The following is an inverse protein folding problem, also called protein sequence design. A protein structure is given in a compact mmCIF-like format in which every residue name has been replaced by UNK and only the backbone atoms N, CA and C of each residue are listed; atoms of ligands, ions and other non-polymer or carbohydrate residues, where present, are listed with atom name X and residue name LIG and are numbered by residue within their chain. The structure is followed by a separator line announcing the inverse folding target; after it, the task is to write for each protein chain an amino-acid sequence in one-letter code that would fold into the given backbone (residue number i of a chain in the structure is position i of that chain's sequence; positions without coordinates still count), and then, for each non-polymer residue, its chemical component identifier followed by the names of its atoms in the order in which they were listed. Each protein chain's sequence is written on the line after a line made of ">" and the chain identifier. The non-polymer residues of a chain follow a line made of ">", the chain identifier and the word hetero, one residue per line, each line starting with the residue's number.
data_IF_559307789765
#
_entry.id   IF_559307789765
#
_cell.length_a   1.000
_cell.length_b   1.000
_cell.length_c   1.000
_cell.angle_alpha   90.00
_cell.angle_beta   90.00
_cell.angle_gamma   90.00
#
_symmetry.space_group_name_H-M   'P 1'
#
loop_
_entity.id
_entity.type
_entity.pdbx_description
1 polymer ?
#
# COMPACT_ATOMS: atom_id res chain seq x y z
N UNK A 1 45.36 27.73 11.51
CA UNK A 1 44.28 26.65 10.32
C UNK A 1 44.15 28.04 9.06
N UNK A 2 44.15 27.13 8.14
CA UNK A 2 44.35 27.90 6.69
C UNK A 2 43.21 28.37 5.99
N UNK A 3 41.87 27.67 6.42
CA UNK A 3 40.37 28.09 6.57
C UNK A 3 39.80 27.82 7.86
N UNK A 4 39.36 28.70 8.99
CA UNK A 4 38.91 28.78 9.64
C UNK A 4 37.54 28.50 9.57
N UNK A 5 36.61 27.73 10.15
CA UNK A 5 35.16 27.27 9.92
C UNK A 5 34.46 28.34 10.26
N UNK A 6 33.46 28.89 9.66
CA UNK A 6 32.46 30.10 9.53
C UNK A 6 30.66 29.37 9.86
N UNK A 7 31.11 29.47 10.92
CA UNK A 7 29.35 27.99 11.57
C UNK A 7 29.06 28.71 11.94
N UNK A 8 28.70 30.03 12.10
CA UNK A 8 28.07 30.83 13.40
C UNK A 8 26.66 31.60 12.73
N UNK A 9 25.98 31.90 13.57
CA UNK A 9 24.53 32.15 13.42
C UNK A 9 24.21 32.87 11.93
N UNK A 10 23.21 32.81 11.43
CA UNK A 10 23.06 32.64 9.93
C UNK A 10 21.97 34.56 9.72
N UNK A 11 21.30 35.18 11.17
CA UNK A 11 20.45 36.05 11.61
C UNK A 11 21.14 37.42 12.13
N UNK A 12 22.58 37.23 11.94
CA UNK A 12 23.12 38.05 12.26
C UNK A 12 24.59 38.58 11.73
N UNK A 13 24.76 39.93 11.51
CA UNK A 13 26.41 40.49 11.28
C UNK A 13 27.89 39.36 12.05
N UNK A 14 28.83 38.78 11.04
CA UNK A 14 29.68 38.88 12.00
C UNK A 14 30.37 39.57 12.70
N UNK A 15 30.62 40.58 13.06
CA UNK A 15 31.08 41.82 13.58
C UNK A 15 30.15 42.24 14.50
N UNK A 16 29.52 42.02 14.96
CA UNK A 16 28.21 42.72 16.38
C UNK A 16 29.35 42.17 17.55
N UNK A 17 29.52 43.11 18.03
CA UNK A 17 30.08 43.23 19.07
C UNK A 17 29.31 42.92 20.57
N UNK A 18 27.76 42.33 20.17
CA UNK A 18 26.95 42.38 21.43
C UNK A 18 26.54 40.89 21.08
N UNK A 19 26.63 39.87 20.47
CA UNK A 19 27.01 38.93 20.29
C UNK A 19 28.57 37.61 20.44
N UNK A 20 27.86 36.89 21.26
CA UNK A 20 28.70 35.42 21.57
C UNK A 20 28.30 34.72 20.18
N UNK A 21 29.62 34.36 19.39
CA UNK A 21 29.66 33.34 18.21
C UNK A 21 29.94 32.14 18.82
N UNK A 22 29.30 31.61 18.41
CA UNK A 22 29.49 29.85 18.28
C UNK A 22 29.82 28.90 17.52
N UNK A 23 31.11 28.55 17.17
CA UNK A 23 31.75 28.13 16.30
C UNK A 23 32.08 26.72 16.36
N UNK A 24 31.82 25.96 15.13
CA UNK A 24 32.99 24.47 15.21
C UNK A 24 33.86 24.64 14.85
N UNK A 25 35.28 25.11 15.32
CA UNK A 25 36.63 24.60 15.30
C UNK A 25 36.98 23.54 14.33
N UNK A 26 36.92 22.20 15.35
CA UNK A 26 37.49 20.84 14.92
C UNK A 26 36.47 19.74 14.73
N UNK A 27 35.89 18.94 13.89
CA UNK A 27 35.76 17.39 14.01
C UNK A 27 36.46 16.67 14.42
N UNK A 28 36.38 16.15 15.67
CA UNK A 28 37.03 14.74 15.32
C UNK A 28 36.19 13.32 15.48
N UNK A 29 37.51 12.77 14.55
CA UNK A 29 37.02 10.93 14.58
C UNK A 29 38.00 10.15 15.22
N UNK A 30 37.32 9.16 15.17
CA UNK A 30 37.96 7.49 15.59
C UNK A 30 37.27 6.30 14.77
N UNK A 31 38.11 5.83 14.30
CA UNK A 31 37.85 4.55 14.13
C UNK A 31 38.61 4.27 13.15
N UNK A 32 39.31 2.45 13.21
CA UNK A 32 39.79 1.51 12.62
C UNK A 32 39.57 1.71 11.00
N UNK A 33 40.20 1.90 9.92
CA UNK A 33 40.33 2.17 9.01
C UNK A 33 39.54 3.10 8.14
N UNK A 34 38.85 4.38 9.19
CA UNK A 34 38.44 4.93 8.99
C UNK A 34 39.47 6.56 8.52
N UNK A 35 39.17 7.08 7.32
CA UNK A 35 39.75 8.68 6.86
C UNK A 35 38.61 9.69 6.51
N UNK A 36 39.56 10.79 7.06
CA UNK A 36 37.99 11.97 6.25
C UNK A 36 39.21 12.02 5.01
N UNK A 37 37.95 12.06 3.86
CA UNK A 37 38.16 13.06 2.66
C UNK A 37 38.36 14.16 1.92
N UNK A 38 37.29 14.59 2.99
CA UNK A 38 36.41 16.22 2.67
C UNK A 38 35.73 16.71 3.73
N UNK A 39 36.00 17.76 4.19
CA UNK A 39 35.12 18.66 5.06
C UNK A 39 34.77 20.21 4.69
N UNK A 40 33.12 20.29 4.59
CA UNK A 40 32.77 21.69 4.10
C UNK A 40 31.61 22.15 5.28
N UNK A 41 31.54 23.39 4.95
CA UNK A 41 30.48 23.93 5.40
C UNK A 41 29.44 24.55 4.64
N UNK A 42 27.87 24.03 5.07
CA UNK A 42 26.47 23.84 4.45
C UNK A 42 25.94 24.94 5.07
N UNK A 43 25.51 26.32 4.45
CA UNK A 43 24.80 27.16 5.14
C UNK A 43 24.38 27.63 3.31
N UNK A 44 23.57 29.34 4.03
CA UNK A 44 22.78 30.27 3.34
C UNK A 44 23.13 30.66 1.91
N UNK A 45 24.45 31.15 1.94
CA UNK A 45 24.98 32.33 1.12
C UNK A 45 26.29 31.06 0.65
N UNK A 46 27.16 31.78 -0.60
CA UNK A 46 27.94 31.32 -1.34
C UNK A 46 29.38 32.02 -1.01
N UNK A 47 29.14 33.50 0.02
CA UNK A 47 30.08 33.93 0.79
C UNK A 47 30.71 33.35 1.89
N UNK A 48 29.62 32.31 2.30
CA UNK A 48 29.52 31.49 3.99
C UNK A 48 29.94 30.29 3.86
N UNK A 49 29.48 29.54 3.20
CA UNK A 49 28.96 28.43 2.90
C UNK A 49 30.15 27.73 1.77
N UNK A 50 30.49 26.17 2.02
CA UNK A 50 30.97 25.81 0.76
C UNK A 50 29.71 24.80 -0.08
N UNK A 51 28.97 24.67 0.33
CA UNK A 51 27.41 23.59 0.16
C UNK A 51 26.23 25.04 0.62
N UNK A 52 25.80 25.48 -0.52
CA UNK A 52 24.63 26.60 -0.22
C UNK A 52 23.21 25.81 -0.47
N UNK A 53 22.08 25.51 0.59
CA UNK A 53 21.17 25.52 0.80
C UNK A 53 20.20 26.86 1.32
N UNK A 54 18.93 26.87 0.50
CA UNK A 54 18.14 28.27 -0.04
C UNK A 54 16.46 27.65 -0.02
N UNK A 55 16.15 27.68 0.69
CA UNK A 55 15.59 28.21 2.26
C UNK A 55 16.99 27.49 3.08
N UNK A 56 17.27 28.29 4.09
CA UNK A 56 18.35 27.16 4.69
C UNK A 56 17.94 27.11 5.89
N UNK A 57 17.56 26.07 6.57
CA UNK A 57 16.71 25.80 7.51
C UNK A 57 17.00 25.68 9.20
N UNK A 58 18.33 26.25 9.31
CA UNK A 58 18.90 25.95 11.16
C UNK A 58 19.43 27.98 10.78
N UNK A 59 19.40 27.79 12.10
CA UNK A 59 20.25 29.61 12.52
C UNK A 59 21.16 29.53 12.15
N UNK A 60 22.27 28.39 12.63
CA UNK A 60 23.85 28.13 12.47
C UNK A 60 23.92 27.28 11.43
N UNK A 61 25.29 27.53 10.68
CA UNK A 61 25.98 26.78 9.76
C UNK A 61 26.49 25.30 10.01
N UNK A 62 26.05 24.69 8.88
CA UNK A 62 26.60 23.34 9.85
C UNK A 62 28.13 22.75 8.83
N UNK A 63 28.51 21.26 9.81
CA UNK A 63 29.54 20.74 8.90
C UNK A 63 29.34 19.50 8.66
N UNK A 64 29.76 19.18 7.19
CA UNK A 64 29.83 17.95 6.83
C UNK A 64 31.02 17.29 6.23
N UNK A 65 31.09 16.17 6.99
CA UNK A 65 33.01 15.84 6.92
C UNK A 65 32.15 14.21 5.32
N UNK A 66 33.05 14.09 4.97
CA UNK A 66 33.08 12.90 3.90
C UNK A 66 34.05 12.02 4.63
N UNK A 67 33.82 10.78 4.56
CA UNK A 67 34.87 10.02 4.89
C UNK A 67 34.80 8.98 4.30
N UNK A 68 36.29 7.73 3.82
CA UNK A 68 36.67 6.55 3.33
C UNK A 68 36.44 5.63 4.32
N UNK A 69 36.00 4.32 4.23
CA UNK A 69 36.21 3.21 5.52
C UNK A 69 36.68 1.98 4.64
N UNK A 70 38.17 1.87 4.97
CA UNK A 70 38.89 0.75 4.40
C UNK A 70 38.86 -0.30 5.81
N UNK A 71 39.10 -1.71 5.08
CA UNK A 71 39.33 -2.83 5.63
C UNK A 71 37.98 -3.47 6.02
N UNK A 72 36.73 -3.14 5.30
CA UNK A 72 35.62 -3.48 5.56
C UNK A 72 36.03 -4.98 5.27
N UNK A 73 35.28 -6.01 5.98
CA UNK A 73 35.29 -7.47 5.58
C UNK A 73 34.21 -7.22 4.15
N UNK A 74 35.26 -7.69 3.04
CA UNK A 74 34.20 -8.22 1.95
C UNK A 74 33.39 -9.35 2.68
N UNK A 75 32.04 -8.75 2.78
CA UNK A 75 30.64 -9.64 2.35
C UNK A 75 31.12 -10.00 1.01
N UNK A 76 31.23 -11.11 0.57
CA UNK A 76 30.67 -11.35 -0.49
C UNK A 76 28.99 -10.74 -0.50
N UNK A 77 28.96 -10.05 -1.11
CA UNK A 77 27.45 -9.74 -1.64
C UNK A 77 26.61 -10.86 -2.23
N UNK A 78 26.36 -11.50 -0.99
CA UNK A 78 25.55 -12.17 -1.25
C UNK A 78 24.08 -11.71 -1.70
N UNK A 79 23.93 -11.77 -3.20
CA UNK A 79 23.16 -10.85 -3.88
C UNK A 79 21.93 -10.81 -3.43
N UNK A 80 21.35 -9.79 -2.88
CA UNK A 80 20.57 -9.13 -2.10
C UNK A 80 18.99 -9.97 -2.40
N UNK A 81 18.48 -10.38 -2.08
CA UNK A 81 17.45 -11.38 -3.06
C UNK A 81 16.46 -10.84 -3.67
N UNK A 82 16.65 -10.93 -5.24
CA UNK A 82 15.72 -10.24 -5.97
C UNK A 82 14.24 -10.96 -6.69
N UNK A 83 13.00 -10.06 -6.46
CA UNK A 83 11.79 -10.26 -7.21
C UNK A 83 12.26 -11.10 -8.28
N UNK A 84 11.55 -12.75 -8.39
CA UNK A 84 11.96 -13.63 -9.37
C UNK A 84 10.69 -14.25 -9.88
N UNK A 85 10.52 -14.43 -10.90
CA UNK A 85 9.40 -15.27 -11.81
C UNK A 85 9.57 -16.56 -11.11
N UNK A 86 8.36 -17.09 -10.12
CA UNK A 86 8.28 -18.53 -9.50
C UNK A 86 6.66 -18.98 -10.53
N UNK A 87 6.62 -20.22 -10.31
CA UNK A 87 4.88 -21.23 -10.89
C UNK A 87 5.03 -21.80 -9.03
N UNK A 88 3.65 -21.74 -8.87
CA UNK A 88 3.07 -22.13 -7.62
C UNK A 88 1.67 -23.27 -8.19
N UNK A 89 1.52 -24.19 -7.18
CA UNK A 89 0.00 -25.04 -8.25
C UNK A 89 -0.85 -24.73 -7.03
N UNK A 90 -1.73 -24.75 -7.97
CA UNK A 90 -3.50 -24.59 -7.81
C UNK A 90 -3.82 -25.29 -7.15
N UNK A 91 -4.38 -25.43 -5.83
CA UNK A 91 -5.12 -26.62 -4.83
C UNK A 91 -6.06 -27.10 -5.64
N UNK A 92 -6.93 -26.34 -6.83
CA UNK A 92 -8.30 -26.44 -6.98
C UNK A 92 -8.16 -27.08 -8.27
N UNK A 93 -7.17 -27.09 -8.98
CA UNK A 93 -7.27 -27.85 -10.53
C UNK A 93 -5.66 -28.69 -10.88
N UNK A 94 -4.80 -27.99 -9.76
CA UNK A 94 -3.23 -28.99 -10.04
C UNK A 94 -2.44 -27.79 -11.14
N UNK A 95 -2.77 -26.57 -11.99
CA UNK A 95 -2.55 -25.98 -12.81
C UNK A 95 -1.28 -25.14 -11.94
N UNK A 96 -0.17 -25.01 -12.80
CA UNK A 96 0.73 -24.34 -12.24
C UNK A 96 0.38 -22.62 -12.61
N UNK A 97 0.27 -22.21 -11.92
CA UNK A 97 -0.09 -20.20 -11.79
C UNK A 97 1.49 -19.74 -11.53
N UNK A 98 1.50 -18.37 -12.69
CA UNK A 98 3.30 -17.90 -12.05
C UNK A 98 3.00 -16.72 -11.42
N UNK A 99 3.88 -16.49 -10.72
CA UNK A 99 4.03 -15.06 -9.87
C UNK A 99 5.26 -14.55 -9.99
N UNK A 100 5.05 -12.93 -9.62
CA UNK A 100 6.24 -12.67 -9.03
C UNK A 100 6.29 -12.87 -7.88
N UNK A 101 7.90 -13.25 -7.28
CA UNK A 101 8.00 -13.80 -5.83
C UNK A 101 9.58 -13.16 -5.45
N UNK A 102 9.26 -12.11 -4.19
CA UNK A 102 10.51 -11.97 -3.15
C UNK A 102 10.40 -12.26 -1.78
N UNK A 103 11.53 -13.33 -1.05
CA UNK A 103 11.75 -13.52 -0.10
C UNK A 103 12.76 -12.64 0.46
N UNK A 104 12.56 -12.42 1.83
CA UNK A 104 14.34 -12.34 2.32
C UNK A 104 14.92 -13.34 2.93
N UNK A 105 16.06 -13.01 3.38
CA UNK A 105 16.70 -14.53 4.77
C UNK A 105 16.57 -13.29 5.86
N UNK A 106 15.46 -14.72 6.22
CA UNK A 106 15.37 -14.30 7.86
C UNK A 106 14.85 -15.36 8.33
N UNK A 107 15.86 -15.34 9.89
CA UNK A 107 15.10 -16.59 10.93
C UNK A 107 13.98 -16.31 11.60
N UNK A 108 13.73 -15.59 11.85
CA UNK A 108 12.44 -15.17 12.03
C UNK A 108 11.35 -14.53 11.42
N UNK A 109 10.05 -15.07 11.57
CA UNK A 109 8.71 -14.77 11.05
C UNK A 109 8.75 -13.39 10.49
N UNK A 110 8.16 -13.01 9.21
CA UNK A 110 8.12 -11.69 8.53
C UNK A 110 6.87 -11.33 7.85
N UNK A 111 6.65 -10.48 7.63
CA UNK A 111 5.19 -10.38 7.12
C UNK A 111 5.02 -10.66 5.44
N UNK A 112 3.89 -10.61 5.31
CA UNK A 112 3.36 -11.06 3.53
C UNK A 112 2.36 -9.87 3.34
N UNK A 113 2.87 -9.78 1.83
CA UNK A 113 1.86 -8.61 1.39
C UNK A 113 1.71 -9.37 -0.18
N UNK A 114 0.73 -9.66 -0.63
CA UNK A 114 0.46 -10.06 -1.60
C UNK A 114 -0.48 -9.40 -2.99
N UNK A 115 0.19 -8.94 -4.04
CA UNK A 115 -0.57 -8.20 -4.68
C UNK A 115 -0.94 -8.79 -6.35
N UNK A 116 -2.09 -7.98 -6.29
CA UNK A 116 -3.50 -8.46 -7.42
C UNK A 116 -3.67 -7.54 -8.52
N UNK A 117 -3.37 -8.01 -9.49
CA UNK A 117 -3.07 -7.19 -11.16
C UNK A 117 -4.34 -6.93 -11.02
N UNK A 118 -4.43 -5.61 -12.51
CA UNK A 118 -5.59 -5.35 -12.90
C UNK A 118 -6.72 -5.90 -13.68
N UNK A 119 -7.54 -5.29 -14.19
CA UNK A 119 -8.79 -5.96 -14.90
C UNK A 119 -8.43 -6.72 -16.21
N UNK A 120 -7.79 -5.89 -16.76
CA UNK A 120 -7.21 -6.60 -18.19
C UNK A 120 -4.87 -7.32 -18.04
N UNK A 121 -4.68 -7.77 -16.83
CA UNK A 121 -3.45 -7.27 -16.49
C UNK A 121 -2.73 -9.10 -15.95
N UNK A 122 -2.21 -9.05 -15.67
CA UNK A 122 -1.35 -10.12 -15.61
C UNK A 122 -0.17 -9.51 -14.24
N UNK A 123 0.46 -10.85 -13.46
CA UNK A 123 1.34 -10.71 -12.32
C UNK A 123 2.57 -9.90 -12.84
N UNK A 124 2.85 -9.45 -14.12
CA UNK A 124 4.11 -8.36 -14.54
C UNK A 124 3.88 -7.24 -14.40
N UNK A 125 2.80 -6.81 -14.58
CA UNK A 125 2.16 -5.21 -14.10
C UNK A 125 3.00 -4.80 -13.16
N UNK A 126 3.35 -3.34 -13.16
CA UNK A 126 4.15 -2.48 -12.56
C UNK A 126 3.38 -1.33 -11.82
N UNK A 127 1.93 -1.86 -11.41
CA UNK A 127 0.89 -0.93 -10.93
C UNK A 127 1.63 -0.82 -9.12
N UNK A 128 1.92 -1.93 -9.14
CA UNK A 128 2.74 -2.48 -7.66
C UNK A 128 4.12 -2.04 -7.33
N UNK A 129 4.80 -2.19 -7.88
CA UNK A 129 6.61 -1.68 -7.88
C UNK A 129 6.58 -1.09 -6.82
N UNK A 130 6.33 0.14 -6.58
CA UNK A 130 6.55 0.61 -5.25
C UNK A 130 6.30 0.40 -3.89
N UNK A 131 5.12 -0.79 -4.21
CA UNK A 131 5.04 -1.46 -2.76
C UNK A 131 5.78 -2.45 -2.64
N UNK A 132 6.29 -3.27 -4.04
CA UNK A 132 7.46 -4.10 -4.30
C UNK A 132 8.99 -3.99 -3.66
N UNK A 133 9.19 -2.94 -3.70
CA UNK A 133 10.54 -2.22 -3.52
C UNK A 133 10.69 -2.06 -2.16
N UNK A 134 9.37 -1.21 -1.83
CA UNK A 134 9.16 -1.12 -0.16
C UNK A 134 9.34 -2.25 0.78
N UNK A 135 8.54 -3.52 -0.24
CA UNK A 135 8.57 -5.12 0.78
C UNK A 135 10.30 -5.24 0.51
N UNK A 136 11.00 -5.31 -0.39
CA UNK A 136 12.40 -5.74 -0.38
C UNK A 136 12.83 -4.56 0.36
N UNK A 137 12.77 -3.50 0.98
CA UNK A 137 13.36 -2.50 1.56
C UNK A 137 12.88 -3.24 3.27
N UNK A 138 11.88 -3.02 3.57
CA UNK A 138 11.74 -3.50 4.78
C UNK A 138 12.42 -5.34 5.18
N UNK A 139 12.54 -6.02 4.70
CA UNK A 139 12.60 -7.58 4.29
C UNK A 139 11.32 -8.09 4.55
N UNK A 140 10.10 -7.70 4.17
CA UNK A 140 8.91 -8.06 3.98
C UNK A 140 8.41 -9.47 2.64
N UNK A 141 7.91 -10.56 2.94
CA UNK A 141 7.65 -11.05 1.16
C UNK A 141 6.71 -10.62 0.84
N UNK A 142 6.59 -10.52 -0.36
CA UNK A 142 5.73 -10.19 -1.63
C UNK A 142 5.87 -11.14 -2.69
N UNK A 143 4.28 -11.15 -2.65
CA UNK A 143 4.21 -12.36 -3.91
C UNK A 143 2.67 -11.70 -4.89
N UNK A 144 3.08 -11.45 -6.00
CA UNK A 144 1.89 -10.98 -7.29
C UNK A 144 1.86 -12.51 -8.16
N UNK A 145 0.52 -13.05 -7.79
CA UNK A 145 0.54 -13.82 -8.44
C UNK A 145 -0.84 -13.51 -9.53
N UNK A 146 -0.54 -14.44 -10.51
CA UNK A 146 -1.22 -14.37 -11.90
C UNK A 146 -3.06 -14.33 -11.59
N UNK A 147 -3.04 -15.90 -10.83
CA UNK A 147 -4.48 -16.46 -10.30
C UNK A 147 -5.50 -16.34 -11.84
N UNK A 148 -4.90 -17.02 -12.91
CA UNK A 148 -5.85 -16.90 -14.06
C UNK A 148 -6.24 -15.93 -15.25
N UNK A 149 -4.54 -14.56 -14.60
CA UNK A 149 -4.59 -13.44 -15.40
C UNK A 149 -5.85 -12.58 -15.79
N UNK A 150 -6.17 -12.32 -16.95
CA UNK A 150 -7.05 -11.17 -16.99
C UNK A 150 -8.50 -11.34 -17.00
N UNK A 151 -9.32 -10.37 -16.46
CA UNK A 151 -10.83 -10.79 -15.69
C UNK A 151 -11.50 -11.21 -17.43
N UNK A 152 -11.40 -12.33 -18.42
CA UNK A 152 -11.92 -12.22 -19.57
C UNK A 152 -12.42 -13.58 -19.83
N UNK A 153 -12.79 -14.46 -19.15
CA UNK A 153 -13.00 -15.79 -19.52
C UNK A 153 -14.16 -16.46 -17.87
N UNK A 154 -14.66 -17.41 -18.29
CA UNK A 154 -15.40 -18.34 -16.79
C UNK A 154 -14.43 -18.59 -16.30
N UNK A 155 -13.39 -19.48 -15.89
CA UNK A 155 -12.19 -19.76 -15.29
C UNK A 155 -11.60 -18.21 -14.41
N UNK A 156 -11.92 -16.87 -14.95
CA UNK A 156 -11.21 -16.00 -14.36
C UNK A 156 -12.10 -15.09 -13.75
N UNK A 157 -11.91 -13.55 -13.52
CA UNK A 157 -13.07 -12.57 -12.95
C UNK A 157 -13.97 -13.21 -11.51
N UNK A 158 -12.79 -13.36 -10.87
CA UNK A 158 -13.41 -14.02 -9.38
C UNK A 158 -14.21 -14.90 -9.17
N UNK A 159 -13.60 -15.94 -10.11
CA UNK A 159 -14.17 -17.30 -10.58
C UNK A 159 -13.51 -18.33 -8.77
N UNK A 160 -14.28 -19.57 -8.79
CA UNK A 160 -13.65 -20.05 -7.59
C UNK A 160 -12.04 -20.82 -7.72
N UNK A 161 -11.71 -20.63 -8.92
CA UNK A 161 -10.42 -20.52 -9.22
C UNK A 161 -9.39 -19.48 -9.11
N UNK A 162 -9.75 -18.45 -9.37
CA UNK A 162 -9.21 -16.96 -9.06
C UNK A 162 -9.04 -17.36 -7.50
N UNK A 163 -10.42 -17.90 -6.86
CA UNK A 163 -10.24 -17.98 -5.26
C UNK A 163 -8.89 -18.68 -4.68
N UNK A 164 -8.68 -19.89 -5.31
CA UNK A 164 -8.27 -21.18 -4.75
C UNK A 164 -6.79 -20.44 -5.36
N UNK A 165 -6.26 -20.03 -5.87
CA UNK A 165 -5.31 -19.72 -6.81
C UNK A 165 -4.76 -18.85 -5.66
N UNK A 166 -5.11 -17.68 -5.45
CA UNK A 166 -4.84 -16.70 -4.72
C UNK A 166 -4.52 -17.29 -2.97
N UNK A 167 -5.10 -18.05 -2.72
CA UNK A 167 -4.85 -18.86 -1.41
C UNK A 167 -3.62 -19.94 -1.66
N UNK A 168 -3.37 -20.59 -2.52
CA UNK A 168 -2.25 -21.28 -3.23
C UNK A 168 -1.34 -20.26 -3.07
N UNK A 169 -1.45 -19.06 -3.44
CA UNK A 169 0.10 -18.32 -3.72
C UNK A 169 0.19 -18.24 -2.23
N UNK A 170 -0.87 -17.93 -1.40
CA UNK A 170 -0.43 -17.41 -0.18
C UNK A 170 0.47 -18.66 0.46
N UNK A 171 0.06 -20.02 0.56
CA UNK A 171 0.63 -21.01 1.01
C UNK A 171 1.82 -21.91 0.52
N UNK A 172 1.90 -21.10 -0.54
CA UNK A 172 3.80 -21.11 -1.69
C UNK A 172 4.06 -20.14 -0.61
N UNK A 173 4.11 -19.04 -0.45
CA UNK A 173 4.81 -18.35 0.60
C UNK A 173 5.05 -18.60 2.03
N UNK A 174 4.32 -19.41 2.64
CA UNK A 174 4.26 -19.93 3.64
C UNK A 174 5.25 -21.13 3.85
N UNK A 175 4.89 -21.76 2.59
CA UNK A 175 6.11 -22.90 2.80
C UNK A 175 7.67 -23.00 1.86
N UNK A 176 7.90 -21.65 1.53
CA UNK A 176 8.70 -20.88 1.02
C UNK A 176 9.51 -20.22 2.08
N UNK A 177 8.75 -19.36 3.22
CA UNK A 177 9.50 -18.45 3.98
C UNK A 177 8.93 -18.72 5.34
N UNK A 178 9.71 -18.51 6.04
CA UNK A 178 9.17 -18.32 7.34
C UNK A 178 7.96 -16.52 7.78
N UNK A 179 6.61 -16.89 7.59
CA UNK A 179 5.23 -15.94 7.36
C UNK A 179 4.76 -15.72 8.81
N UNK A 180 4.67 -14.42 9.16
CA UNK A 180 3.85 -14.38 10.34
C UNK A 180 2.47 -14.34 9.68
N UNK A 181 1.75 -15.87 10.30
CA UNK A 181 0.34 -15.72 10.04
C UNK A 181 -0.63 -14.57 10.30
N UNK A 182 -0.09 -13.72 11.60
CA UNK A 182 -1.07 -12.99 11.53
C UNK A 182 -0.86 -11.52 11.55
N UNK A 183 -0.02 -11.01 9.83
CA UNK A 183 0.38 -10.72 9.21
C UNK A 183 0.94 -10.54 7.67
N UNK A 184 -0.44 -11.11 6.96
CA UNK A 184 -0.80 -11.40 5.63
C UNK A 184 -1.35 -10.29 5.10
N UNK A 185 -0.85 -9.18 4.35
CA UNK A 185 -1.71 -8.41 3.63
C UNK A 185 -2.10 -8.28 2.65
N UNK A 186 -3.69 -7.98 1.91
CA UNK A 186 -3.45 -7.67 0.47
C UNK A 186 -3.46 -6.23 -0.12
N UNK A 187 -3.44 -6.25 -1.21
CA UNK A 187 -3.11 -5.27 -1.91
C UNK A 187 -3.91 -5.04 -3.53
N UNK A 188 -4.56 -3.83 -3.66
CA UNK A 188 -5.37 -4.01 -5.43
C UNK A 188 -5.44 -2.82 -5.68
N UNK A 189 -5.43 -2.92 -7.42
CA UNK A 189 -6.05 -1.21 -7.84
C UNK A 189 -6.82 -1.92 -9.34
N UNK A 190 -8.13 -0.74 -9.25
CA UNK A 190 -8.77 -1.94 -10.11
C UNK A 190 -9.58 -2.95 -10.45
N UNK A 191 -9.33 -3.44 -11.31
CA UNK A 191 -9.76 -5.26 -10.97
C UNK A 191 -8.94 -5.95 -10.06
N UNK A 192 -7.53 -5.85 -9.51
CA UNK A 192 -7.01 -6.00 -8.15
C UNK A 192 -8.37 -5.38 -7.15
N UNK A 193 -8.48 -4.16 -7.17
CA UNK A 193 -9.15 -3.95 -6.33
C UNK A 193 -10.58 -4.81 -6.14
N UNK A 194 -11.05 -4.76 -7.23
CA UNK A 194 -12.28 -6.20 -7.33
C UNK A 194 -11.63 -7.24 -6.56
N UNK A 195 -10.57 -7.89 -7.23
CA UNK A 195 -10.49 -9.01 -6.46
C UNK A 195 -9.91 -9.26 -5.16
N UNK A 196 -9.05 -7.99 -4.72
CA UNK A 196 -9.52 -7.61 -3.00
C UNK A 196 -10.54 -7.63 -2.62
N UNK A 197 -11.22 -7.47 -3.10
CA UNK A 197 -12.81 -7.31 -2.05
C UNK A 197 -13.57 -8.87 -2.43
N UNK A 198 -13.14 -9.52 -4.10
CA UNK A 198 -13.52 -10.98 -3.69
C UNK A 198 -12.88 -12.17 -2.57
N UNK A 199 -11.63 -11.45 -2.35
CA UNK A 199 -10.97 -12.30 -1.25
C UNK A 199 -11.10 -11.77 0.19
N UNK A 200 -11.14 -10.87 0.36
CA UNK A 200 -12.05 -10.34 1.69
C UNK A 200 -13.41 -10.78 2.29
N UNK A 201 -13.92 -10.92 1.03
CA UNK A 201 -15.57 -11.68 1.28
C UNK A 201 -15.91 -13.12 1.37
N UNK A 202 -14.22 -13.89 0.55
CA UNK A 202 -14.40 -15.19 0.24
C UNK A 202 -13.67 -15.85 1.88
N UNK A 203 -12.60 -15.05 2.29
CA UNK A 203 -11.56 -15.83 2.85
C UNK A 203 -11.20 -14.67 3.95
N UNK A 204 -12.18 -13.82 5.15
CA UNK A 204 -11.91 -13.01 5.48
C UNK A 204 -10.65 -13.41 6.67
N UNK A 205 -10.87 -14.67 7.01
CA UNK A 205 -9.63 -15.07 8.25
C UNK A 205 -8.37 -14.72 7.81
N UNK A 206 -7.92 -14.59 6.52
CA UNK A 206 -6.56 -15.04 5.66
C UNK A 206 -6.02 -13.54 6.19
N UNK A 207 -6.02 -12.51 6.23
CA UNK A 207 -5.86 -11.08 6.08
C UNK A 207 -5.93 -10.44 7.30
N UNK A 208 -5.09 -9.94 7.64
CA UNK A 208 -4.06 -9.00 8.77
C UNK A 208 -5.18 -7.98 8.35
N UNK A 209 -4.82 -7.78 7.23
CA UNK A 209 -5.86 -6.22 6.45
C UNK A 209 -5.91 -6.46 4.80
N UNK A 210 -6.83 -5.92 4.21
CA UNK A 210 -7.00 -5.50 2.81
C UNK A 210 -7.07 -4.22 2.50
N UNK A 211 -6.31 -3.78 1.53
CA UNK A 211 -5.81 -2.84 0.40
C UNK A 211 -6.63 -2.61 -0.80
N UNK A 212 -8.11 -1.60 -0.79
CA UNK A 212 -8.53 -1.87 -2.38
C UNK A 212 -8.91 -0.44 -2.84
N UNK A 213 -8.03 -0.24 -3.87
CA UNK A 213 -7.76 0.78 -4.73
C UNK A 213 -9.01 1.05 -5.88
N UNK A 214 -9.95 2.12 -6.02
CA UNK A 214 -10.38 1.91 -7.03
C UNK A 214 -11.45 0.90 -7.48
N UNK A 215 -11.85 -0.09 -6.45
CA UNK A 215 -12.46 -1.04 -6.71
C UNK A 215 -13.41 -1.26 -7.55
N UNK A 216 -14.00 -2.42 -8.21
CA UNK A 216 -15.42 -3.03 -8.73
C UNK A 216 -15.98 -3.49 -7.62
N UNK A 217 -17.67 -3.27 -7.08
CA UNK A 217 -17.96 -4.19 -6.01
C UNK A 217 -18.82 -5.07 -7.06
N UNK A 218 -19.72 -4.39 -7.70
CA UNK A 218 -20.45 -5.17 -8.36
C UNK A 218 -20.79 -4.94 -10.09
N UNK A 219 -20.41 -6.48 -10.53
CA UNK A 219 -20.43 -6.50 -11.69
C UNK A 219 -21.52 -6.29 -12.86
N UNK A 220 -22.53 -6.47 -12.44
CA UNK A 220 -23.72 -6.31 -13.21
C UNK A 220 -23.86 -4.52 -13.28
N UNK A 221 -23.67 -4.18 -12.03
CA UNK A 221 -24.04 -2.25 -12.39
C UNK A 221 -22.98 -2.11 -13.21
N UNK A 222 -21.54 -2.44 -13.53
CA UNK A 222 -20.44 -2.10 -13.97
C UNK A 222 -20.72 -2.65 -15.48
N UNK A 223 -21.09 -3.39 -15.75
CA UNK A 223 -21.77 -3.54 -17.39
C UNK A 223 -22.59 -2.59 -17.77
N UNK A 224 -23.66 -2.29 -16.79
CA UNK A 224 -24.31 -1.23 -17.38
C UNK A 224 -23.60 0.53 -17.39
N UNK A 225 -22.61 0.42 -17.03
CA UNK A 225 -21.55 1.63 -17.07
C UNK A 225 -21.12 1.38 -18.22
N UNK A 226 -21.10 0.30 -19.02
CA UNK A 226 -20.34 0.78 -20.09
C UNK A 226 -18.61 0.31 -20.29
N UNK A 227 -18.34 -0.09 -18.99
CA UNK A 227 -16.81 -0.56 -19.28
C UNK A 227 -16.41 -2.21 -19.53
N UNK A 228 -15.63 -2.98 -19.83
CA UNK A 228 -15.17 -4.22 -20.08
C UNK A 228 -16.47 -4.67 -20.61
N UNK A 229 -17.30 -4.29 -20.65
CA UNK A 229 -18.83 -5.07 -21.32
C UNK A 229 -18.38 -6.75 -21.96
N UNK A 230 -18.08 -6.55 -23.16
CA UNK A 230 -17.63 -8.25 -23.51
C UNK A 230 -16.65 -9.03 -22.52
N UNK A 231 -15.70 -8.34 -22.05
CA UNK A 231 -15.23 -9.25 -21.11
C UNK A 231 -15.63 -10.05 -19.72
N UNK A 232 -16.58 -9.15 -19.22
CA UNK A 232 -17.83 -9.94 -18.31
C UNK A 232 -18.65 -11.09 -18.81
N UNK A 233 -18.98 -10.05 -20.33
CA UNK A 233 -20.27 -11.17 -20.85
C UNK A 233 -19.23 -12.57 -21.00
N UNK A 234 -17.90 -12.77 -21.55
CA UNK A 234 -17.21 -13.87 -21.85
C UNK A 234 -16.63 -14.50 -20.18
N UNK A 235 -16.61 -14.23 -19.36
CA UNK A 235 -16.68 -13.94 -18.05
C UNK A 235 -18.30 -15.23 -17.58
N UNK A 236 -19.25 -14.17 -18.01
CA UNK A 236 -20.51 -14.52 -16.87
C UNK A 236 -21.54 -15.60 -17.92
N UNK A 237 -21.16 -15.84 -19.47
CA UNK A 237 -21.93 -16.49 -20.60
C UNK A 237 -22.93 -15.69 -21.20
N UNK A 238 -22.93 -14.12 -20.89
CA UNK A 238 -23.55 -13.32 -21.44
C UNK A 238 -24.11 -12.02 -20.52
N UNK A 239 -25.19 -10.70 -21.01
CA UNK A 239 -24.91 -9.54 -20.16
C UNK A 239 -26.20 -10.10 -19.17
N UNK A 240 -26.10 -9.21 -17.89
CA UNK A 240 -26.92 -9.34 -16.93
C UNK A 240 -28.48 -9.00 -17.61
N UNK A 241 -29.09 -9.72 -16.81
CA UNK A 241 -30.18 -9.92 -17.07
C UNK A 241 -31.29 -11.02 -18.49
N UNK A 242 -30.11 -11.81 -19.18
CA UNK A 242 -30.15 -12.47 -20.22
C UNK A 242 -30.80 -13.95 -19.44
N UNK A 243 -30.60 -14.38 -18.75
CA UNK A 243 -31.12 -15.64 -17.95
C UNK A 243 -30.61 -16.01 -16.94
N UNK A 244 -31.45 -16.25 -16.13
CA UNK A 244 -31.56 -16.82 -14.97
C UNK A 244 -29.61 -17.12 -14.38
N UNK A 245 -29.48 -18.19 -15.50
CA UNK A 245 -28.17 -18.34 -15.28
C UNK A 245 -26.94 -17.72 -15.17
N UNK A 246 -27.39 -16.50 -16.40
CA UNK A 246 -25.94 -15.40 -16.46
C UNK A 246 -26.41 -14.66 -15.05
N UNK A 247 -27.41 -14.06 -14.66
CA UNK A 247 -27.55 -13.62 -13.36
C UNK A 247 -26.61 -14.25 -12.17
N UNK A 248 -26.82 -15.57 -12.23
CA UNK A 248 -26.14 -16.51 -11.11
C UNK A 248 -24.96 -16.29 -11.09
N UNK A 249 -24.03 -16.33 -12.02
CA UNK A 249 -22.55 -15.55 -12.40
C UNK A 249 -22.09 -14.32 -12.41
N UNK A 250 -23.28 -13.16 -12.41
CA UNK A 250 -22.58 -11.99 -12.06
C UNK A 250 -22.95 -11.97 -10.02
N UNK A 251 -23.73 -12.36 -9.82
CA UNK A 251 -23.89 -13.21 -8.25
C UNK A 251 -23.15 -12.80 -7.96
N UNK A 252 -22.29 -14.47 -8.57
CA UNK A 252 -21.41 -15.20 -7.70
C UNK A 252 -20.06 -14.49 -7.64
N UNK A 253 -19.75 -13.39 -8.63
CA UNK A 253 -18.59 -12.66 -8.86
C UNK A 253 -18.69 -11.69 -8.30
N UNK A 254 -19.36 -10.92 -8.23
CA UNK A 254 -19.72 -9.55 -7.52
C UNK A 254 -19.63 -9.48 -6.06
N UNK A 255 -18.61 -8.72 -5.60
CA UNK A 255 -18.49 -8.41 -3.88
C UNK A 255 -19.34 -8.26 -3.21
N UNK A 256 -20.44 -7.10 -3.90
CA UNK A 256 -21.60 -6.84 -2.91
C UNK A 256 -22.33 -7.92 -2.20
N UNK A 257 -22.51 -8.82 -3.07
CA UNK A 257 -23.53 -9.97 -2.75
C UNK A 257 -23.34 -10.77 -1.38
N UNK A 258 -21.70 -11.00 -1.19
CA UNK A 258 -21.16 -11.58 -0.23
C UNK A 258 -20.13 -10.80 0.74
N UNK A 259 -19.80 -9.30 0.54
CA UNK A 259 -18.63 -8.66 1.50
C UNK A 259 -19.11 -8.85 2.66
N UNK A 260 -20.39 -8.82 3.23
CA UNK A 260 -20.78 -8.79 4.65
C UNK A 260 -20.23 -9.80 5.42
N UNK A 261 -19.44 -10.66 4.56
CA UNK A 261 -18.64 -11.90 5.41
C UNK A 261 -17.23 -11.07 6.07
N UNK A 262 -17.22 -9.55 5.05
CA UNK A 262 -15.68 -9.34 5.65
C UNK A 262 -16.01 -8.42 6.73
N UNK A 263 -17.01 -8.46 7.85
CA UNK A 263 -17.32 -7.33 9.23
C UNK A 263 -16.48 -8.34 10.12
N UNK A 264 -15.66 -7.24 10.68
CA UNK A 264 -14.57 -6.95 11.38
C UNK A 264 -12.87 -7.57 11.07
N UNK A 265 -13.11 -7.62 9.58
CA UNK A 265 -12.06 -7.72 8.87
C UNK A 265 -11.17 -6.30 8.58
N UNK A 266 -10.19 -6.32 8.56
CA UNK A 266 -9.53 -4.42 8.81
C UNK A 266 -9.15 -4.28 7.23
N UNK A 267 -10.19 -3.31 6.47
CA UNK A 267 -10.73 -3.17 5.45
C UNK A 267 -10.33 -1.40 5.18
N UNK A 268 -8.95 -1.66 3.89
CA UNK A 268 -9.11 0.07 3.91
C UNK A 268 -9.44 0.31 1.94
N UNK A 269 -10.48 0.47 2.24
CA UNK A 269 -11.14 1.22 0.56
C UNK A 269 -10.67 2.48 0.16
N UNK A 270 -10.45 2.87 -0.99
CA UNK A 270 -9.97 3.99 -1.88
C UNK A 270 -10.53 3.90 -3.17
N UNK A 271 -11.05 5.63 -3.09
CA UNK A 271 -11.53 6.17 -4.71
C UNK A 271 -10.94 7.42 -5.10
N UNK A 272 -10.57 7.91 -6.02
CA UNK A 272 -10.32 9.23 -6.66
C UNK A 272 -11.87 9.83 -7.09
N UNK A 273 -11.83 11.29 -6.49
CA UNK A 273 -12.97 11.54 -6.72
C UNK A 273 -13.37 12.68 -7.99
N UNK A 274 -11.87 12.11 -8.94
CA UNK A 274 -12.23 12.68 -10.38
C UNK A 274 -11.98 11.05 -11.18
N UNK A 275 -12.53 10.25 -10.61
CA UNK A 275 -12.43 8.77 -11.09
C UNK A 275 -13.48 8.78 -12.37
N UNK A 276 -13.20 8.41 -13.39
CA UNK A 276 -14.18 7.60 -14.58
C UNK A 276 -14.52 6.67 -15.70
N UNK A 277 -13.59 5.79 -14.67
CA UNK A 277 -13.57 4.11 -15.10
C UNK A 277 -14.83 3.47 -14.78
N UNK A 278 -14.52 3.33 -13.05
CA UNK A 278 -15.36 2.80 -11.71
C UNK A 278 -15.99 3.85 -11.14
N UNK A 279 -17.03 3.84 -11.60
CA UNK A 279 -17.73 4.59 -10.45
C UNK A 279 -17.65 4.90 -9.33
N UNK A 280 -17.48 5.57 -7.98
CA UNK A 280 -17.26 6.00 -6.87
C UNK A 280 -18.28 5.33 -5.75
N UNK A 281 -19.42 5.18 -6.80
CA UNK A 281 -20.21 4.26 -5.75
C UNK A 281 -19.48 2.66 -5.14
N UNK A 282 -19.10 2.19 -6.25
CA UNK A 282 -19.02 1.05 -5.92
C UNK A 282 -17.93 0.63 -4.50
N UNK A 283 -17.10 1.84 -4.25
CA UNK A 283 -16.44 1.66 -3.23
C UNK A 283 -16.78 2.40 -1.74
N UNK A 284 -18.04 2.91 -2.30
CA UNK A 284 -19.27 3.45 -1.23
C UNK A 284 -20.07 2.53 -0.54
N UNK A 285 -20.04 1.42 -2.00
CA UNK A 285 -21.29 0.35 -1.51
C UNK A 285 -20.80 -0.38 -0.95
N UNK A 286 -19.48 -0.81 -1.31
CA UNK A 286 -18.64 -1.92 -0.87
C UNK A 286 -18.55 -1.50 0.93
N UNK A 287 -18.27 -0.44 1.12
CA UNK A 287 -18.26 0.14 2.78
C UNK A 287 -19.63 -0.43 3.56
N UNK A 288 -20.48 0.20 2.36
CA UNK A 288 -21.61 -0.16 2.79
C UNK A 288 -22.11 -1.62 3.73
N UNK A 289 -21.62 -2.53 2.48
CA UNK A 289 -22.17 -3.51 2.86
C UNK A 289 -21.05 -4.09 4.63
N UNK A 290 -20.20 -3.62 4.84
CA UNK A 290 -19.47 -3.53 6.47
C UNK A 290 -19.79 -3.08 7.21
N UNK A 291 -20.30 -2.02 6.97
CA UNK A 291 -20.29 -0.77 7.93
C UNK A 291 -21.66 -1.25 9.03
N UNK A 292 -21.41 -0.68 10.31
CA UNK A 292 -22.65 -0.12 11.28
C UNK A 292 -23.87 0.71 10.50
N UNK A 293 -24.99 0.32 10.91
CA UNK A 293 -26.27 1.18 9.82
C UNK A 293 -26.16 2.66 10.27
N UNK A 294 -25.72 3.13 10.94
CA UNK A 294 -25.73 4.44 11.48
C UNK A 294 -24.54 5.18 10.37
N UNK A 295 -23.28 4.35 10.13
CA UNK A 295 -22.08 5.17 10.07
C UNK A 295 -22.08 4.69 8.06
N UNK A 296 -23.28 4.25 7.89
CA UNK A 296 -23.93 3.87 5.93
C UNK A 296 -23.52 5.49 5.68
N UNK A 297 -23.02 5.48 4.41
CA UNK A 297 -23.37 6.52 3.25
C UNK A 297 -25.02 6.08 2.53
N UNK A 298 -25.54 7.50 2.83
CA UNK A 298 -26.73 7.33 2.23
C UNK A 298 -26.61 7.46 0.68
N UNK A 299 -28.10 6.82 0.25
CA UNK A 299 -28.27 6.51 -1.52
C UNK A 299 -28.08 8.00 -1.85
N UNK A 300 -28.60 9.02 -1.10
CA UNK A 300 -28.84 10.47 -1.81
C UNK A 300 -27.02 10.83 -2.01
N UNK A 301 -26.26 10.65 -0.53
CA UNK A 301 -25.16 11.09 -0.69
C UNK A 301 -23.67 10.14 -1.82
N UNK A 302 -24.33 8.91 -2.18
CA UNK A 302 -23.39 8.39 -3.14
C UNK A 302 -23.63 8.82 -4.59
N UNK A 303 -25.41 9.23 -4.77
CA UNK A 303 -25.36 10.00 -6.34
C UNK A 303 -24.70 10.94 -6.07
N UNK A 304 -24.69 11.71 -5.34
CA UNK A 304 -24.49 12.93 -5.16
C UNK A 304 -22.53 13.08 -5.31
N UNK A 305 -21.83 12.06 -5.39
CA UNK A 305 -20.35 11.93 -5.35
C UNK A 305 -20.20 11.47 -6.62
N UNK A 306 -21.58 10.43 -7.11
CA UNK A 306 -21.13 9.67 -8.90
C UNK A 306 -21.57 11.22 -9.81
N UNK A 307 -22.56 11.83 -9.47
CA UNK A 307 -23.23 12.77 -10.32
C UNK A 307 -22.35 14.22 -10.39
N UNK A 308 -22.41 14.66 -9.29
CA UNK A 308 -21.34 15.89 -8.90
C UNK A 308 -20.01 15.19 -8.78
N UNK A 309 -19.04 14.71 -8.52
CA UNK A 309 -17.74 14.22 -8.48
C UNK A 309 -17.29 15.20 -7.23
N UNK A 310 -17.85 15.72 -6.39
CA UNK A 310 -17.55 16.15 -5.29
C UNK A 310 -18.35 15.55 -4.16
N UNK A 311 -17.84 15.87 -3.23
CA UNK A 311 -18.25 15.58 -1.42
C UNK A 311 -19.33 16.49 -1.42
N UNK A 312 -20.52 15.43 -0.50
CA UNK A 312 -21.70 16.23 -0.36
C UNK A 312 -21.54 17.54 0.58
N UNK A 313 -22.02 19.18 0.18
CA UNK A 313 -21.73 19.99 1.57
C UNK A 313 -22.05 19.25 2.72
N UNK A 314 -22.77 18.48 3.39
CA UNK A 314 -23.14 17.82 4.49
C UNK A 314 -21.92 17.22 5.20
N UNK A 315 -21.52 16.77 4.09
CA UNK A 315 -20.03 15.65 4.15
C UNK A 315 -18.70 16.00 4.41
N UNK A 316 -18.23 17.19 3.77
CA UNK A 316 -17.24 18.10 4.13
C UNK A 316 -16.35 18.36 5.25
N UNK A 317 -14.90 17.81 5.10
CA UNK A 317 -14.39 17.81 6.43
C UNK A 317 -13.01 18.02 5.72
N UNK A 318 -11.94 19.02 7.02
CA UNK A 318 -10.98 19.52 6.54
C UNK A 318 -10.16 18.16 7.23
N UNK A 319 -9.59 17.23 5.96
CA UNK A 319 -8.95 16.30 6.47
C UNK A 319 -7.17 16.67 6.03
N UNK A 320 -6.01 16.33 6.37
CA UNK A 320 -4.86 16.29 5.90
C UNK A 320 -4.19 14.88 6.20
N UNK A 321 -3.81 14.18 5.47
CA UNK A 321 -3.34 12.67 5.42
C UNK A 321 -1.52 13.06 4.30
N UNK A 322 -1.00 13.22 5.02
CA UNK A 322 0.61 13.62 4.12
C UNK A 322 1.01 12.65 3.44
N UNK A 323 0.10 10.90 3.58
CA UNK A 323 0.74 9.96 2.81
C UNK A 323 0.38 9.96 1.61
N UNK A 324 -0.83 10.59 1.33
CA UNK A 324 -1.72 11.52 0.06
C UNK A 324 -0.86 12.11 -0.77
N UNK A 325 0.31 12.81 -0.35
CA UNK A 325 1.19 14.04 -1.24
C UNK A 325 0.13 14.80 -1.45
N UNK A 326 0.25 15.18 -3.00
CA UNK A 326 -1.14 16.07 -3.09
C UNK A 326 -2.32 16.12 -3.60
N UNK A 327 -2.46 14.42 -3.77
CA UNK A 327 -4.03 14.37 -3.30
C UNK A 327 -4.60 13.97 -2.37
N UNK A 328 -4.84 14.90 -1.73
CA UNK A 328 -5.13 14.77 -0.15
C UNK A 328 -6.79 13.98 -0.33
N UNK A 329 -6.99 13.61 1.00
CA UNK A 329 -8.80 13.13 1.37
C UNK A 329 -9.44 14.51 0.68
N UNK A 330 -10.02 14.05 0.83
CA UNK A 330 -11.48 15.03 0.56
C UNK A 330 -12.58 14.81 1.60
N UNK A 331 -13.13 13.34 1.55
CA UNK A 331 -13.63 12.50 2.50
C UNK A 331 -13.04 11.49 3.23
N UNK A 332 -13.60 11.32 4.08
CA UNK A 332 -13.14 9.71 4.97
C UNK A 332 -13.98 9.55 6.23
N UNK A 333 -14.92 7.79 6.28
CA UNK A 333 -15.29 7.37 7.00
C UNK A 333 -15.00 6.08 7.64
N UNK A 334 -15.08 5.60 8.87
CA UNK A 334 -14.80 4.38 9.41
C UNK A 334 -15.99 3.85 9.72
N UNK A 335 -16.20 2.56 9.77
CA UNK A 335 -16.92 1.89 10.79
C UNK A 335 -16.68 0.55 11.30
N UNK A 336 -16.19 0.37 12.93
CA UNK A 336 -15.23 -0.73 12.88
C UNK A 336 -13.72 -0.72 12.73
N UNK A 337 -13.16 -1.59 11.53
CA UNK A 337 -11.86 -1.93 11.20
C UNK A 337 -12.23 -1.52 9.93
N UNK A 338 -13.53 -0.77 8.98
CA UNK A 338 -13.32 -0.99 7.95
C UNK A 338 -13.45 0.55 7.83
N UNK A 339 -12.69 1.15 6.40
CA UNK A 339 -12.14 2.45 6.17
C UNK A 339 -12.56 2.73 4.57
N UNK A 340 -13.23 3.68 4.51
CA UNK A 340 -13.37 4.63 3.53
C UNK A 340 -13.09 6.16 2.93
N UNK A 341 -11.86 6.45 2.16
CA UNK A 341 -11.41 7.08 1.64
C UNK A 341 -11.65 7.87 0.36
N UNK A 342 -12.36 8.99 0.21
CA UNK A 342 -12.64 9.54 -0.87
C UNK A 342 -11.39 10.71 -1.29
N UNK A 343 -10.38 10.48 -2.08
CA UNK A 343 -8.85 11.53 -2.59
C UNK A 343 -9.07 12.08 -3.72
N UNK A 344 -8.50 13.36 -3.75
CA UNK A 344 -7.98 14.28 -4.66
C UNK A 344 -7.24 13.92 -6.10
N UNK A 345 -7.97 12.73 -6.78
CA UNK A 345 -6.77 12.28 -7.59
C UNK A 345 -8.20 11.54 -8.59
N UNK A 346 -7.69 10.51 -9.37
CA UNK A 346 -8.37 10.01 -10.51
C UNK A 346 -8.43 8.24 -10.28
N UNK A 347 -8.29 7.60 -11.23
CA UNK A 347 -7.87 6.01 -11.33
C UNK A 347 -6.80 5.31 -10.98
N UNK A 348 -6.10 5.24 -9.83
CA UNK A 348 -5.07 5.07 -9.19
C UNK A 348 -4.86 4.77 -7.84
N UNK A 349 -3.84 4.07 -7.25
CA UNK A 349 -3.28 3.61 -5.95
C UNK A 349 -2.29 4.78 -5.87
N UNK A 350 -2.52 5.13 -4.75
CA UNK A 350 -1.58 5.85 -3.77
C UNK A 350 -0.66 4.86 -3.22
N UNK A 351 0.72 4.75 -3.20
CA UNK A 351 1.36 3.51 -3.04
C UNK A 351 2.32 4.22 -1.74
N UNK A 352 2.34 5.37 -1.25
CA UNK A 352 2.95 5.78 0.16
C UNK A 352 1.72 5.87 1.16
N UNK A 353 0.23 6.45 0.82
CA UNK A 353 -0.89 5.75 1.67
C UNK A 353 -1.09 4.56 1.72
N UNK A 354 -1.09 3.70 0.86
CA UNK A 354 -1.34 1.79 0.97
C UNK A 354 -0.51 1.47 1.85
N UNK A 355 1.12 1.87 1.75
CA UNK A 355 2.54 1.06 2.68
C UNK A 355 1.87 1.81 3.81
N UNK A 356 1.55 3.24 4.22
CA UNK A 356 1.67 3.29 5.81
C UNK A 356 0.62 2.86 6.30
N UNK A 357 -0.82 3.24 6.20
CA UNK A 357 -1.31 2.39 6.05
C UNK A 357 -1.15 0.54 6.62
N UNK A 358 -0.71 -0.40 5.69
CA UNK A 358 -0.22 -1.50 6.12
C UNK A 358 0.61 -1.60 7.01
N UNK A 359 1.81 -0.59 7.14
CA UNK A 359 2.59 -0.75 8.64
C UNK A 359 1.83 -0.28 9.79
N UNK A 360 0.77 0.40 9.87
CA UNK A 360 -0.19 1.04 11.03
C UNK A 360 -0.85 -0.36 11.33
N UNK A 361 -1.01 -1.27 10.53
CA UNK A 361 -2.30 -2.48 11.14
C UNK A 361 -1.11 -3.44 11.61
N UNK A 362 0.39 -3.20 10.93
CA UNK A 362 1.28 -4.43 11.00
C UNK A 362 1.41 -4.05 12.69
N UNK A 363 1.54 -2.69 13.31
CA UNK A 363 2.15 -2.51 14.02
C UNK A 363 1.27 -2.41 15.34
N UNK A 364 0.17 -2.21 15.27
CA UNK A 364 -1.02 -2.13 15.96
C UNK A 364 -1.73 -3.92 16.49
N UNK A 365 -1.78 -4.58 15.38
CA UNK A 365 -1.53 -6.16 15.87
C UNK A 365 -0.50 -6.56 16.39
N UNK A 366 0.68 -6.37 16.09
CA UNK A 366 1.97 -6.87 17.28
C UNK A 366 1.54 -5.98 18.52
N UNK A 367 1.79 -4.99 18.99
CA UNK A 367 0.87 -4.29 20.47
C UNK A 367 0.44 -5.45 21.22
N UNK A 368 -1.20 -5.36 20.27
CA UNK A 368 -2.00 -6.15 21.06
C UNK A 368 -1.39 -7.74 21.30
N UNK A 369 -0.84 -8.52 20.50
CA UNK A 369 -0.06 -9.66 20.18
C UNK A 369 1.24 -9.65 21.77
N UNK A 370 1.34 -8.78 21.70
CA UNK A 370 2.87 -8.38 23.14
C UNK A 370 1.89 -7.99 23.99
N UNK A 371 0.87 -7.37 24.54
CA UNK A 371 -0.16 -7.35 25.50
C UNK A 371 -0.49 -8.53 25.87
N UNK A 372 -1.29 -9.78 25.05
CA UNK A 372 -2.11 -10.65 25.65
C UNK A 372 -0.77 -11.43 25.71
N UNK A 373 0.45 -11.53 25.70
CA UNK A 373 1.85 -12.37 25.85
C UNK A 373 2.23 -11.79 27.53
N UNK A 374 1.76 -10.56 27.59
CA UNK A 374 2.26 -10.30 29.41
C UNK A 374 1.43 -10.61 30.11
N UNK A 375 0.18 -11.18 29.81
CA UNK A 375 -1.08 -10.88 31.17
C UNK A 375 -0.58 -12.26 31.44
N UNK A 376 -0.23 -13.41 32.76
CA UNK A 376 0.30 -14.19 33.20
C UNK A 376 -1.22 -15.26 33.57
N UNK A 377 -1.77 -14.27 33.68
CA UNK A 377 -3.58 -14.46 34.30
C UNK A 377 -4.38 -15.42 33.64
N UNK A 378 -4.45 -15.19 32.16
CA UNK A 378 -5.54 -15.44 30.77
C UNK A 378 -5.23 -17.19 31.16
N UNK A 379 -4.14 -17.66 31.25
CA UNK A 379 -4.02 -18.96 30.73
C UNK A 379 -4.58 -19.76 32.40
N UNK A 380 -5.85 -19.99 32.55
CA UNK A 380 -6.60 -21.09 33.28
C UNK A 380 -7.55 -21.73 32.77
#
# INVERSE_FOLDING_TARGET
>A
MAKPGYTWTTLNKADDPTIHYDRIDYVYFKGEGLKVTDAKVIGENKENADIVVAPYPSDHRAVVATFTLSGQPSSEKIPAPKVKEIKYKSAADQSEQPAMFYAPASETPVPLIVALHTWSGNYKQKYHKAIEQWCMEQGWVYIHPDFRGPNNRPEATGSKLVVADIVSAVEYAKKTSNIDDSSVFLVGTSGGGYTALVMAGHHPELWAGVSAWVPISDLAAWHGQGKHVESMEKSCGGAPGDSPAVDAEYAKRSPITYLKNARGTTLHLNAGIKERIVPISHSLLAFNEVAAAEDRISEEDIRFFVEKRKVPPKLQANLSDPNYGQKQPLFRRESGHATVTIFDGGHELIAPAAIAWIQQVHNENRKLNNQDAGDPDTRR
#
